data_IF_625605572045
#
_entry.id   IF_625605572045
#
_cell.length_a   1.000
_cell.length_b   1.000
_cell.length_c   1.000
_cell.angle_alpha   90.00
_cell.angle_beta   90.00
_cell.angle_gamma   90.00
#
_symmetry.space_group_name_H-M   'P 1'
#
loop_
_entity.id
_entity.type
_entity.pdbx_description
1 polymer ?
#
# COMPACT_ATOMS: atom_id res chain seq x y z
N UNK A 1 4.11 4.93 -20.82
CA UNK A 1 3.19 4.99 -19.75
C UNK A 1 2.27 6.15 -19.94
N UNK A 2 0.99 6.33 -20.01
CA UNK A 2 0.00 7.10 -20.06
C UNK A 2 -0.27 7.57 -18.54
N UNK A 3 0.04 8.76 -18.05
CA UNK A 3 -0.90 8.62 -16.58
C UNK A 3 -1.67 9.99 -16.79
N UNK A 4 -2.62 9.99 -15.59
CA UNK A 4 -3.62 11.15 -15.29
C UNK A 4 -2.82 11.43 -13.78
N UNK A 5 -2.66 12.97 -14.09
CA UNK A 5 -2.82 13.61 -12.79
C UNK A 5 -3.88 13.54 -11.59
N UNK A 6 -3.21 12.61 -10.23
CA UNK A 6 -4.22 12.42 -9.64
C UNK A 6 -4.57 13.19 -8.93
N UNK A 7 -5.81 13.55 -8.23
CA UNK A 7 -6.60 14.59 -7.25
C UNK A 7 -6.44 14.09 -6.19
N UNK A 8 -6.19 12.92 -5.70
CA UNK A 8 -6.59 12.43 -4.58
C UNK A 8 -5.35 12.70 -3.60
N UNK A 9 -5.85 13.13 -2.31
CA UNK A 9 -4.56 14.21 -1.01
C UNK A 9 -5.28 13.30 0.26
N UNK A 10 -4.59 12.68 1.10
CA UNK A 10 -4.76 11.91 2.35
C UNK A 10 -3.36 12.30 2.84
N UNK A 11 -3.87 12.12 4.33
CA UNK A 11 -2.69 12.47 5.48
C UNK A 11 -2.12 11.06 5.71
N UNK A 12 -0.75 11.23 5.67
CA UNK A 12 0.41 10.22 5.82
C UNK A 12 1.15 10.31 7.11
N UNK A 13 1.75 9.49 8.26
CA UNK A 13 1.25 9.72 9.89
C UNK A 13 2.50 9.07 9.94
N UNK A 14 3.40 9.40 10.61
CA UNK A 14 4.63 8.69 11.22
C UNK A 14 4.48 8.65 12.79
N UNK A 15 5.33 7.93 13.87
CA UNK A 15 5.29 8.36 15.16
C UNK A 15 6.87 7.95 15.16
N UNK A 16 7.56 8.66 16.16
CA UNK A 16 9.01 8.53 16.66
C UNK A 16 8.94 8.05 17.60
N UNK A 17 9.40 7.09 18.79
CA UNK A 17 9.94 6.16 19.39
C UNK A 17 10.71 7.34 19.98
N UNK A 18 10.63 8.35 21.05
CA UNK A 18 11.55 9.00 22.12
C UNK A 18 12.51 8.34 22.60
N UNK A 19 12.48 7.26 23.15
CA UNK A 19 13.66 6.59 23.52
C UNK A 19 14.88 5.80 22.70
N UNK A 20 14.31 5.42 20.99
CA UNK A 20 15.15 4.62 20.55
C UNK A 20 15.76 5.78 19.55
N UNK A 21 14.58 7.07 19.08
CA UNK A 21 14.47 7.54 17.76
C UNK A 21 13.97 7.15 16.53
N UNK A 22 13.82 5.69 16.58
CA UNK A 22 13.29 5.04 15.76
C UNK A 22 12.22 5.65 15.29
N UNK A 23 11.74 5.90 13.49
CA UNK A 23 10.66 6.57 13.39
C UNK A 23 9.66 5.04 12.52
N UNK A 24 8.72 5.15 12.87
CA UNK A 24 7.73 3.69 12.32
C UNK A 24 6.32 4.83 11.76
N UNK A 25 5.94 3.97 10.69
CA UNK A 25 5.11 4.22 10.10
C UNK A 25 3.75 4.27 10.79
N UNK A 26 2.66 4.58 11.01
CA UNK A 26 1.61 4.99 11.49
C UNK A 26 0.23 3.99 10.54
N UNK A 27 0.63 2.75 9.85
CA UNK A 27 0.19 2.31 9.29
C UNK A 27 -1.32 1.87 9.19
N UNK A 28 -2.06 1.79 9.86
CA UNK A 28 -3.30 1.64 10.33
C UNK A 28 -4.10 3.00 10.34
N UNK A 29 -3.76 4.12 10.52
CA UNK A 29 -3.81 5.69 10.52
C UNK A 29 -4.00 5.71 9.01
N UNK A 30 -2.67 5.35 8.29
CA UNK A 30 -2.31 5.60 6.96
C UNK A 30 -3.53 4.99 5.90
N UNK A 31 -3.57 3.90 6.36
CA UNK A 31 -4.41 2.79 5.21
C UNK A 31 -5.45 3.47 5.57
N UNK A 32 -6.69 3.65 6.23
CA UNK A 32 -7.74 4.41 6.85
C UNK A 32 -7.39 5.69 5.63
N UNK A 33 -6.71 6.33 5.88
CA UNK A 33 -6.83 7.75 4.95
C UNK A 33 -6.86 7.70 3.97
N UNK A 34 -5.70 6.79 3.25
CA UNK A 34 -5.67 6.34 1.60
C UNK A 34 -6.96 6.10 1.38
N UNK A 35 -7.50 5.12 1.99
CA UNK A 35 -8.68 4.35 1.54
C UNK A 35 -9.70 5.25 1.40
N UNK A 36 -10.20 6.19 2.42
CA UNK A 36 -10.92 7.39 2.59
C UNK A 36 -11.27 8.40 1.56
N UNK A 37 -9.75 8.53 1.28
CA UNK A 37 -9.29 9.21 -0.24
C UNK A 37 -9.60 8.46 -1.33
N UNK A 38 -9.65 7.58 -1.68
CA UNK A 38 -9.62 6.90 -2.97
C UNK A 38 -11.11 6.24 -3.00
N UNK A 39 -11.68 6.37 -1.63
CA UNK A 39 -12.83 6.25 -2.29
C UNK A 39 -14.41 7.42 -1.79
N UNK A 40 -13.86 8.78 -2.49
CA UNK A 40 -14.23 9.83 -2.11
C UNK A 40 -14.70 10.51 -0.80
N UNK A 41 -14.26 10.35 0.09
CA UNK A 41 -14.25 10.43 1.33
C UNK A 41 -15.74 9.43 2.11
N UNK A 42 -15.70 8.04 1.37
CA UNK A 42 -16.87 6.85 1.97
C UNK A 42 -16.17 6.34 3.17
N UNK A 43 -16.34 6.12 4.36
CA UNK A 43 -16.55 5.42 5.42
C UNK A 43 -16.31 4.34 4.83
N UNK A 44 -15.09 3.22 4.09
CA UNK A 44 -15.42 1.86 4.02
C UNK A 44 -14.60 1.13 4.78
N UNK A 45 -13.99 1.38 5.70
CA UNK A 45 -13.35 0.74 6.81
C UNK A 45 -13.71 1.02 8.20
N UNK A 46 -14.39 -0.34 8.28
CA UNK A 46 -14.90 -0.25 9.69
C UNK A 46 -13.69 -0.55 10.56
N UNK A 47 -12.37 -0.90 10.86
CA UNK A 47 -11.08 -0.98 11.76
C UNK A 47 -10.13 -1.41 10.63
N UNK A 48 -8.53 -1.34 11.22
CA UNK A 48 -8.06 -1.78 11.08
C UNK A 48 -6.87 -2.32 11.82
N UNK A 49 -6.48 -3.97 12.06
CA UNK A 49 -6.11 -4.80 13.33
C UNK A 49 -4.93 -5.10 12.84
N UNK A 50 -3.63 -4.54 13.48
CA UNK A 50 -2.41 -5.11 13.07
C UNK A 50 -2.12 -6.41 14.02
N UNK A 51 -2.53 -7.32 13.46
CA UNK A 51 -3.00 -8.77 13.79
C UNK A 51 -1.92 -8.59 15.45
N UNK A 52 -2.51 -9.22 16.29
CA UNK A 52 -2.00 -9.16 17.68
C UNK A 52 -0.81 -10.94 17.73
N UNK A 53 0.43 -10.25 17.56
CA UNK A 53 1.93 -10.73 17.44
C UNK A 53 2.08 -10.97 15.94
N UNK A 54 1.27 -11.27 14.96
CA UNK A 54 2.38 -10.78 13.58
C UNK A 54 2.56 -9.44 13.22
N UNK A 55 4.24 -9.24 12.94
CA UNK A 55 4.07 -7.83 12.58
C UNK A 55 4.38 -7.83 11.07
N UNK A 56 4.15 -9.23 10.02
CA UNK A 56 4.11 -9.67 9.04
C UNK A 56 2.28 -9.25 8.50
N UNK A 57 1.32 -9.32 8.95
CA UNK A 57 -0.53 -9.62 9.28
C UNK A 57 -1.07 -8.49 9.24
N UNK A 58 -1.95 -8.33 8.27
CA UNK A 58 -2.84 -7.15 9.05
C UNK A 58 -3.98 -7.34 8.45
N UNK A 59 -5.41 -7.03 9.11
CA UNK A 59 -6.95 -7.13 8.78
C UNK A 59 -7.65 -5.81 8.74
N UNK A 60 -7.71 -5.55 7.77
CA UNK A 60 -8.68 -4.50 7.19
C UNK A 60 -10.13 -4.90 7.71
N UNK A 61 -11.02 -4.74 8.32
CA UNK A 61 -12.40 -4.88 8.14
C UNK A 61 -13.24 -3.89 7.78
N UNK A 62 -14.03 -3.89 6.47
CA UNK A 62 -15.16 -3.06 5.78
C UNK A 62 -16.46 -3.29 6.64
N UNK A 63 -16.38 -1.96 6.38
CA UNK A 63 -18.31 -1.67 6.44
C UNK A 63 -19.30 -2.48 5.93
N UNK A 64 -20.03 -3.14 6.20
CA UNK A 64 -21.42 -4.15 6.03
C UNK A 64 -21.96 -3.45 4.76
N UNK A 65 -22.39 -4.07 3.43
CA UNK A 65 -22.89 -3.29 2.82
C UNK A 65 -22.30 -3.22 1.47
N UNK A 66 -21.17 -2.75 1.54
CA UNK A 66 -19.79 -2.63 0.22
C UNK A 66 -19.97 -4.07 -0.44
N UNK A 67 -19.88 -3.58 -1.97
CA UNK A 67 -19.59 -4.73 -2.82
C UNK A 67 -17.90 -5.92 -2.61
N UNK A 68 -17.15 -4.77 -2.03
CA UNK A 68 -15.48 -5.11 -2.50
C UNK A 68 -15.01 -6.35 -1.63
N UNK A 69 -16.28 -6.94 -0.47
CA UNK A 69 -15.71 -7.75 0.41
C UNK A 69 -16.10 -7.43 2.17
N UNK A 70 -15.79 -8.06 3.05
CA UNK A 70 -15.77 -8.10 4.62
C UNK A 70 -14.99 -8.12 5.01
N UNK A 71 -13.60 -8.32 4.88
CA UNK A 71 -12.33 -8.36 5.37
C UNK A 71 -11.26 -8.39 3.97
N UNK A 72 -10.06 -7.75 4.73
CA UNK A 72 -9.05 -7.71 3.91
C UNK A 72 -7.80 -8.17 4.48
N UNK A 73 -7.15 -9.19 4.37
CA UNK A 73 -5.73 -9.62 4.80
C UNK A 73 -4.59 -9.33 3.90
N UNK A 74 -3.68 -8.37 4.54
CA UNK A 74 -2.34 -8.13 4.09
C UNK A 74 -1.79 -8.90 4.57
N UNK A 75 -0.98 -9.53 4.11
CA UNK A 75 0.78 -10.58 4.15
C UNK A 75 1.75 -10.11 3.67
N UNK A 76 2.83 -9.77 4.56
CA UNK A 76 4.08 -8.86 3.90
C UNK A 76 4.75 -9.87 4.04
N UNK A 77 5.68 -11.26 2.63
CA UNK A 77 6.08 -12.00 2.90
C UNK A 77 7.78 -11.39 3.02
N UNK A 78 8.10 -10.34 2.52
CA UNK A 78 9.52 -10.19 2.50
C UNK A 78 9.60 -8.56 2.31
N UNK A 79 10.72 -7.71 3.19
CA UNK A 79 11.37 -6.49 2.97
C UNK A 79 11.98 -6.37 2.81
N UNK A 80 12.77 -5.41 1.83
CA UNK A 80 14.40 -4.86 1.65
C UNK A 80 14.28 -3.32 1.63
N UNK A 81 15.14 -2.68 2.44
CA UNK A 81 15.17 -1.38 2.28
C UNK A 81 16.67 -0.99 2.22
N UNK A 82 17.20 0.18 1.20
CA UNK A 82 18.30 0.96 1.23
C UNK A 82 18.60 2.22 1.30
N UNK A 83 19.55 3.11 2.17
CA UNK A 83 19.36 4.30 1.98
C UNK A 83 20.46 4.75 0.82
N UNK A 84 20.89 5.56 0.20
CA UNK A 84 21.82 6.46 -0.90
C UNK A 84 21.83 7.00 -0.68
N UNK A 85 23.10 7.96 -1.19
CA UNK A 85 23.18 9.65 -0.96
C UNK A 85 23.52 9.98 0.59
N UNK A 86 23.95 9.20 1.56
CA UNK A 86 23.66 10.01 3.23
C UNK A 86 22.25 10.13 4.00
N UNK A 87 21.23 8.97 3.07
CA UNK A 87 19.87 9.79 3.83
C UNK A 87 19.22 10.34 2.54
N UNK A 88 19.70 11.18 1.64
CA UNK A 88 18.76 11.67 0.80
C UNK A 88 17.82 10.96 -0.25
N UNK A 89 17.98 9.11 -0.60
CA UNK A 89 17.59 8.73 -1.65
C UNK A 89 17.09 7.74 -0.70
N UNK A 90 15.78 7.01 0.24
CA UNK A 90 15.08 5.67 0.76
C UNK A 90 14.66 4.79 -1.13
N UNK A 91 15.10 3.40 -0.58
CA UNK A 91 14.89 2.79 -1.51
C UNK A 91 13.86 1.18 -0.41
N UNK A 92 13.12 0.58 -1.19
CA UNK A 92 12.26 -0.16 -0.49
C UNK A 92 11.53 -0.95 -1.19
N UNK A 93 11.72 -2.46 -1.15
CA UNK A 93 10.59 -3.15 -1.45
C UNK A 93 9.92 -4.04 -0.98
N UNK A 94 8.95 -4.68 -1.12
CA UNK A 94 8.05 -5.39 -0.05
C UNK A 94 7.15 -6.02 -1.17
N UNK A 95 6.98 -7.64 -0.83
CA UNK A 95 6.29 -8.49 -1.03
C UNK A 95 5.35 -9.03 -0.86
N UNK A 96 4.09 -8.46 -0.91
CA UNK A 96 2.42 -8.22 -0.71
C UNK A 96 1.59 -9.65 -1.07
N UNK A 97 1.06 -10.33 -0.03
CA UNK A 97 -0.50 -11.14 -0.63
C UNK A 97 -1.45 -10.51 0.00
N UNK A 98 -2.52 -9.85 -0.81
CA UNK A 98 -3.23 -9.57 -0.43
C UNK A 98 -4.92 -10.96 -0.58
N UNK A 99 -5.49 -10.84 0.60
CA UNK A 99 -6.73 -11.83 0.56
C UNK A 99 -8.03 -10.99 0.88
N UNK A 100 -8.83 -10.80 -0.27
CA UNK A 100 -10.04 -9.92 -0.08
C UNK A 100 -10.83 -11.10 0.61
N UNK A 101 -11.42 -11.50 1.63
CA UNK A 101 -13.03 -12.22 1.90
C UNK A 101 -13.97 -11.49 1.62
N UNK A 102 -15.14 -12.35 1.41
CA UNK A 102 -16.34 -11.43 1.03
C UNK A 102 -17.15 -12.70 1.45
N UNK A 103 -18.68 -12.29 2.00
CA UNK A 103 -19.97 -13.34 1.98
C UNK A 103 -20.31 -13.82 0.55
N UNK A 104 -20.66 -15.16 0.73
CA UNK A 104 -21.40 -16.18 -0.66
C UNK A 104 -21.74 -15.15 -1.62
N UNK A 105 -21.77 -15.47 -2.47
CA UNK A 105 -22.90 -14.75 -3.46
C UNK A 105 -24.19 -15.70 -3.69
N UNK A 106 -24.93 -15.15 -4.50
CA UNK A 106 -26.06 -15.43 -4.72
C UNK A 106 -25.92 -17.21 -6.21
N UNK A 107 -25.09 -17.16 -6.50
CA UNK A 107 -25.32 -17.70 -7.48
C UNK A 107 -24.34 -19.30 -6.62
N UNK A 108 -22.96 -19.11 -5.55
CA UNK A 108 -22.64 -19.81 -5.16
C UNK A 108 -22.60 -19.52 -3.63
N UNK A 109 -24.17 -20.23 -2.60
CA UNK A 109 -24.09 -19.75 -1.70
C UNK A 109 -23.19 -20.68 -0.73
N UNK A 110 -22.93 -21.59 -0.98
CA UNK A 110 -22.45 -22.20 0.17
C UNK A 110 -20.51 -22.18 0.04
N UNK A 111 -20.11 -21.15 -0.32
CA UNK A 111 -18.93 -20.70 -0.27
C UNK A 111 -18.65 -19.39 -0.60
N UNK A 112 -17.55 -18.65 1.07
CA UNK A 112 -17.13 -17.51 0.66
C UNK A 112 -16.76 -17.13 -0.20
N UNK A 113 -16.76 -15.49 -0.65
CA UNK A 113 -15.78 -15.13 -2.08
C UNK A 113 -14.73 -15.00 -1.15
N UNK A 114 -12.93 -15.63 -2.15
CA UNK A 114 -12.07 -15.20 -1.90
C UNK A 114 -11.26 -14.87 -2.85
N UNK A 115 -10.66 -13.80 -3.06
CA UNK A 115 -9.81 -13.03 -4.14
C UNK A 115 -8.28 -13.05 -3.69
N UNK A 116 -7.39 -13.65 -4.28
CA UNK A 116 -6.22 -13.51 -3.78
C UNK A 116 -5.28 -12.61 -4.89
N UNK A 117 -4.41 -11.69 -4.31
CA UNK A 117 -3.53 -10.73 -4.98
C UNK A 117 -1.88 -10.71 -4.81
N UNK A 118 -1.20 -11.29 -5.57
CA UNK A 118 0.55 -11.28 -5.15
C UNK A 118 1.08 -10.20 -5.90
N UNK A 119 1.50 -9.14 -5.33
CA UNK A 119 1.95 -7.93 -5.54
C UNK A 119 3.50 -7.66 -5.30
N UNK A 120 4.07 -7.13 -5.95
CA UNK A 120 5.64 -6.59 -5.24
C UNK A 120 5.45 -4.66 -5.07
N UNK A 121 5.52 -3.91 -4.37
CA UNK A 121 5.61 -2.49 -4.37
C UNK A 121 7.23 -2.48 -4.45
N UNK A 122 7.72 -1.49 -5.26
CA UNK A 122 8.98 -0.83 -4.93
C UNK A 122 8.78 0.68 -5.04
N UNK A 123 9.15 1.23 -3.64
CA UNK A 123 9.10 2.20 -3.31
C UNK A 123 10.44 3.24 -3.45
N UNK A 124 10.46 4.47 -3.89
CA UNK A 124 11.45 4.88 -4.50
C UNK A 124 11.37 6.72 -3.39
N UNK A 125 11.47 6.81 -2.33
CA UNK A 125 11.39 8.38 -1.65
C UNK A 125 12.78 9.34 -1.93
N UNK A 126 12.43 10.34 -2.24
CA UNK A 126 13.70 11.39 -2.03
C UNK A 126 12.89 12.50 -1.69
N UNK A 127 13.71 13.41 -0.44
CA UNK A 127 13.41 14.39 -0.18
C UNK A 127 13.71 15.70 -1.29
N UNK A 128 12.97 16.30 -1.10
CA UNK A 128 12.28 17.66 -1.97
C UNK A 128 13.92 18.72 -1.75
N UNK A 129 14.43 18.69 -2.79
CA UNK A 129 15.48 20.17 -2.60
C UNK A 129 14.60 21.29 -2.68
N UNK A 130 14.37 22.02 -1.78
CA UNK A 130 13.12 22.90 -1.74
C UNK A 130 14.28 23.56 -3.37
N UNK A 131 13.07 24.10 -3.84
CA UNK A 131 13.37 25.29 -5.17
C UNK A 131 12.83 26.26 -5.00
N UNK A 132 13.48 27.55 -4.48
CA UNK A 132 13.14 28.73 -4.19
C UNK A 132 14.59 29.90 -3.87
N UNK A 133 14.76 30.63 -4.62
CA UNK A 133 16.00 31.73 -3.84
C UNK A 133 15.48 32.16 -2.80
N UNK A 134 15.65 31.46 -1.19
CA UNK A 134 15.34 32.44 -0.16
C UNK A 134 14.57 31.83 0.47
N UNK A 135 15.38 30.64 1.66
CA UNK A 135 14.91 29.95 3.04
C UNK A 135 14.14 28.77 3.33
N UNK A 136 15.21 27.99 4.09
CA UNK A 136 14.42 27.10 4.74
C UNK A 136 12.87 25.80 4.80
N UNK A 137 12.85 25.50 3.67
CA UNK A 137 12.41 24.63 2.94
C UNK A 137 12.42 22.80 2.72
N UNK A 138 14.21 22.85 3.07
CA UNK A 138 14.98 21.51 2.76
C UNK A 138 14.21 20.76 4.06
N UNK A 139 13.58 19.57 3.60
CA UNK A 139 13.06 18.46 4.39
C UNK A 139 11.59 18.48 4.84
N UNK A 140 10.93 19.75 4.40
CA UNK A 140 9.75 20.16 4.24
C UNK A 140 8.82 19.32 3.03
N UNK A 141 9.51 19.03 2.21
CA UNK A 141 9.10 18.69 0.64
C UNK A 141 9.30 16.67 0.62
N UNK A 142 8.53 16.26 -0.23
CA UNK A 142 9.44 14.96 -0.56
C UNK A 142 9.06 14.51 -1.80
N UNK A 143 8.84 13.90 -3.28
CA UNK A 143 8.81 12.83 -4.13
C UNK A 143 8.66 11.34 -3.40
N UNK A 144 7.92 10.64 -4.00
CA UNK A 144 8.15 9.13 -4.23
C UNK A 144 7.78 9.03 -4.75
N UNK A 145 8.23 7.38 -5.83
CA UNK A 145 7.55 6.66 -6.79
C UNK A 145 6.78 5.24 -6.40
N UNK A 146 6.04 4.84 -6.60
CA UNK A 146 6.05 3.68 -6.27
C UNK A 146 5.33 3.01 -7.20
N UNK A 147 6.61 1.88 -7.80
CA UNK A 147 6.10 0.92 -8.67
C UNK A 147 5.06 -0.54 -7.84
N UNK A 148 4.03 -0.68 -8.68
CA UNK A 148 3.34 -1.77 -8.13
C UNK A 148 3.57 -3.15 -9.33
N UNK A 149 4.02 -4.49 -9.60
CA UNK A 149 3.95 -5.53 -10.19
C UNK A 149 3.11 -5.94 -9.35
N UNK A 150 2.23 -6.84 -10.37
CA UNK A 150 0.91 -7.41 -9.81
C UNK A 150 1.71 -9.05 -10.78
N UNK A 151 1.73 -10.40 -9.68
CA UNK A 151 1.70 -11.55 -10.46
C UNK A 151 0.30 -12.59 -10.47
N UNK A 152 0.80 -13.12 -11.19
CA UNK A 152 -0.43 -14.20 -11.48
C UNK A 152 -0.57 -14.97 -10.01
N UNK A 153 -1.51 -15.73 -9.96
CA UNK A 153 -1.59 -16.45 -8.47
C UNK A 153 -2.17 -18.38 -9.34
N UNK A 154 -1.67 -19.11 -8.96
CA UNK A 154 -1.56 -20.63 -9.47
C UNK A 154 -2.84 -21.00 -8.84
N UNK A 155 -3.65 -20.76 -7.74
CA UNK A 155 -4.50 -21.07 -7.24
C UNK A 155 -5.93 -20.41 -7.73
N UNK A 156 -5.80 -18.89 -8.61
CA UNK A 156 -6.99 -18.54 -9.07
C UNK A 156 -6.80 -18.39 -10.47
N UNK A 157 -5.81 -18.91 -10.98
CA UNK A 157 -5.76 -19.09 -13.01
C UNK A 157 -3.79 -19.58 -13.10
N UNK A 158 -4.03 -21.25 -13.41
CA UNK A 158 -2.86 -21.96 -13.28
C UNK A 158 -2.69 -22.19 -14.51
N UNK A 159 -3.68 -21.36 -15.49
CA UNK A 159 -3.04 -21.35 -16.85
C UNK A 159 -2.40 -20.11 -17.56
N UNK A 160 -2.79 -19.07 -16.71
CA UNK A 160 -2.22 -17.58 -16.82
C UNK A 160 -0.58 -18.00 -16.35
N UNK A 161 -0.83 -18.55 -14.83
CA UNK A 161 0.51 -18.69 -14.06
C UNK A 161 1.49 -19.35 -14.56
N UNK A 162 1.39 -20.64 -15.57
CA UNK A 162 2.20 -21.37 -16.27
C UNK A 162 2.90 -20.60 -17.31
N UNK A 163 1.91 -19.80 -18.20
CA UNK A 163 2.14 -19.40 -18.82
C UNK A 163 3.17 -17.74 -18.84
N UNK A 164 2.96 -17.19 -17.62
CA UNK A 164 4.10 -15.99 -17.56
C UNK A 164 5.18 -16.77 -16.21
N UNK A 165 5.31 -17.69 -15.74
CA UNK A 165 6.62 -18.16 -15.36
C UNK A 165 7.08 -17.30 -13.91
N UNK A 166 5.95 -16.27 -13.45
CA UNK A 166 6.64 -15.71 -11.98
C UNK A 166 7.06 -14.03 -12.66
N UNK A 167 7.18 -14.17 -14.06
CA UNK A 167 7.19 -12.73 -14.99
C UNK A 167 6.01 -11.64 -14.34
N UNK A 168 5.32 -10.50 -13.98
CA UNK A 168 4.30 -9.42 -13.56
C UNK A 168 3.33 -9.47 -14.61
N UNK A 169 2.37 -9.78 -14.82
CA UNK A 169 1.29 -9.47 -15.37
C UNK A 169 0.65 -8.46 -15.86
N UNK A 170 0.63 -7.41 -14.93
CA UNK A 170 0.64 -6.02 -14.88
C UNK A 170 1.45 -5.29 -13.62
N UNK A 171 2.19 -3.75 -14.63
CA UNK A 171 2.91 -2.96 -13.80
C UNK A 171 2.25 -1.65 -13.77
N UNK A 172 2.22 -0.97 -12.65
CA UNK A 172 1.56 0.22 -12.90
C UNK A 172 2.42 1.08 -11.69
N UNK A 173 2.70 2.55 -11.86
CA UNK A 173 3.21 3.60 -10.97
C UNK A 173 2.59 4.21 -10.66
N UNK A 174 2.70 5.36 -9.36
CA UNK A 174 1.95 6.03 -9.40
C UNK A 174 3.66 7.35 -8.51
N UNK A 175 3.63 8.80 -8.64
CA UNK A 175 4.25 9.58 -8.39
C UNK A 175 3.24 10.28 -7.03
N UNK A 176 3.96 10.36 -5.69
CA UNK A 176 3.27 10.69 -5.06
C UNK A 176 4.41 12.27 -4.37
N UNK A 177 3.41 13.16 -4.12
CA UNK A 177 4.04 14.65 -3.51
C UNK A 177 4.33 14.39 -2.76
N UNK A 178 4.48 15.22 -1.39
CA UNK A 178 4.25 15.45 0.02
C UNK A 178 4.76 16.04 0.46
N UNK A 179 3.98 17.13 1.83
CA UNK A 179 4.55 18.11 2.10
C UNK A 179 4.40 17.76 3.41
N UNK A 180 5.28 18.09 4.63
CA UNK A 180 5.59 17.93 5.94
C UNK A 180 4.48 18.72 6.89
N UNK A 181 3.51 18.34 7.41
CA UNK A 181 2.99 19.81 8.09
C UNK A 181 2.52 19.53 9.82
#
# INVERSE_FOLDING_TARGET
MVGRDSTTRYKWKYSRDESSGVVRECFADNIIESIAAHSDGREVVEGVDASGGNPNRMTINLRPGGRNGSRIEIFVNGRRSESIDGGSIFLCSELVRQVTLGAPTLQDPNVARMVVGEYQHFFTYREGLGGGEGGDERGKHFRANVLTAVYADAQQDADLFNDVLGDPVICYSHNIIGKRV
#
